data_IF_097562654092
#
_entry.id   IF_097562654092
#
_cell.length_a   1.000
_cell.length_b   1.000
_cell.length_c   1.000
_cell.angle_alpha   90.00
_cell.angle_beta   90.00
_cell.angle_gamma   90.00
#
_symmetry.space_group_name_H-M   'P 1'
#
loop_
_entity.id
_entity.type
_entity.pdbx_description
1 polymer ?
#
# COMPACT_ATOMS: atom_id res chain seq x y z
N UNK A 1 11.16 5.15 -1.85
CA UNK A 1 10.90 4.39 -1.61
C UNK A 1 11.09 3.13 -2.81
N UNK A 2 10.52 3.34 -4.01
CA UNK A 2 11.20 2.31 -5.42
C UNK A 2 12.52 2.98 -5.25
N UNK A 3 13.32 3.43 -5.06
CA UNK A 3 14.92 3.23 -5.45
C UNK A 3 15.61 1.96 -4.63
N UNK A 4 14.78 1.85 -3.06
CA UNK A 4 14.96 0.81 -1.94
C UNK A 4 14.38 -0.28 -2.28
N UNK A 5 13.68 -0.57 -3.43
CA UNK A 5 12.87 -1.72 -3.90
C UNK A 5 13.83 -2.05 -4.88
N UNK A 6 14.06 -1.82 -5.60
CA UNK A 6 15.05 -2.34 -6.64
C UNK A 6 16.41 -2.30 -6.43
N UNK A 7 17.25 -2.33 -5.38
CA UNK A 7 18.15 -2.37 -4.51
C UNK A 7 18.99 -4.19 -5.05
N UNK A 8 19.69 -3.62 -6.30
CA UNK A 8 20.17 -4.74 -6.95
C UNK A 8 20.17 -5.42 -8.57
N UNK A 9 18.61 -4.61 -8.59
CA UNK A 9 17.56 -5.04 -10.24
C UNK A 9 17.13 -3.76 -10.64
N UNK A 10 17.67 -2.90 -10.77
CA UNK A 10 17.17 -1.62 -11.48
C UNK A 10 16.73 -1.97 -12.51
N UNK A 11 16.90 -2.72 -13.35
CA UNK A 11 15.87 -3.01 -14.64
C UNK A 11 14.66 -3.46 -14.39
N UNK A 12 14.27 -4.14 -13.41
CA UNK A 12 13.35 -4.96 -12.75
C UNK A 12 12.55 -4.01 -12.20
N UNK A 13 12.31 -2.76 -12.13
CA UNK A 13 11.59 -1.74 -11.64
C UNK A 13 10.04 -1.32 -11.56
N UNK A 14 9.92 -1.76 -12.91
CA UNK A 14 8.27 -1.74 -13.38
C UNK A 14 7.39 -2.87 -12.56
N UNK A 15 8.19 -3.71 -12.13
CA UNK A 15 7.56 -5.02 -11.56
C UNK A 15 7.30 -4.08 -10.23
N UNK A 16 8.10 -3.94 -9.81
CA UNK A 16 8.17 -3.01 -8.16
C UNK A 16 6.99 -1.97 -8.23
N UNK A 17 6.39 -1.26 -9.30
CA UNK A 17 6.08 -0.33 -9.31
C UNK A 17 4.75 -0.54 -8.83
N UNK A 18 3.66 -1.21 -8.71
CA UNK A 18 2.39 -1.78 -8.46
C UNK A 18 2.55 -1.85 -6.76
N UNK A 19 3.43 -2.62 -6.39
CA UNK A 19 3.23 -2.77 -4.71
C UNK A 19 3.80 -1.59 -4.21
N UNK A 20 4.64 -0.49 -5.41
CA UNK A 20 5.12 0.69 -4.42
C UNK A 20 3.98 1.64 -4.33
N UNK A 21 3.40 1.88 -5.54
CA UNK A 21 2.22 3.05 -5.52
C UNK A 21 1.44 2.18 -4.72
N UNK A 22 1.08 0.95 -4.30
CA UNK A 22 -0.03 0.39 -3.20
C UNK A 22 0.32 0.76 -1.92
N UNK A 23 1.13 0.33 -1.70
CA UNK A 23 2.10 0.90 -0.54
C UNK A 23 1.47 2.65 -0.05
N UNK A 24 2.14 3.25 -0.84
CA UNK A 24 1.79 4.77 -1.05
C UNK A 24 0.81 5.47 -0.81
N UNK A 25 -0.43 4.51 -1.22
CA UNK A 25 -1.52 4.73 -1.46
C UNK A 25 -2.38 4.62 -0.29
N UNK A 26 -2.16 3.46 0.78
CA UNK A 26 -2.54 3.13 1.59
C UNK A 26 -2.25 3.88 2.57
N UNK A 27 -1.18 4.18 2.75
CA UNK A 27 -0.58 4.83 4.12
C UNK A 27 -1.35 6.26 4.26
N UNK A 28 -1.79 6.74 5.69
CA UNK A 28 -2.02 8.40 5.64
C UNK A 28 -0.82 8.93 5.32
N UNK A 29 -0.92 10.10 5.11
CA UNK A 29 0.03 10.72 4.50
C UNK A 29 -0.06 11.91 5.61
N UNK A 30 0.95 12.61 5.83
CA UNK A 30 0.87 12.88 7.50
C UNK A 30 0.51 14.50 7.18
N UNK A 31 0.60 15.65 6.24
CA UNK A 31 0.30 16.43 6.13
C UNK A 31 -1.36 16.65 6.20
N UNK A 32 -2.31 15.48 5.56
CA UNK A 32 -3.48 15.77 5.63
C UNK A 32 -3.95 14.58 6.35
N UNK A 33 -3.46 13.83 7.29
CA UNK A 33 -4.42 13.18 7.83
C UNK A 33 -5.04 11.70 7.19
N UNK A 34 -5.42 11.39 6.18
CA UNK A 34 -5.85 10.72 5.44
C UNK A 34 -5.14 10.46 4.58
N UNK A 35 -5.28 8.64 4.06
CA UNK A 35 -4.58 8.42 3.15
C UNK A 35 -4.63 8.75 1.27
N UNK A 36 -3.95 8.79 0.44
CA UNK A 36 -4.65 9.10 -1.15
C UNK A 36 -5.59 8.60 -1.16
N UNK A 37 -5.88 6.86 -1.28
CA UNK A 37 -7.10 6.13 -1.43
C UNK A 37 -8.07 7.01 -0.88
N UNK A 38 -8.13 6.96 0.77
CA UNK A 38 -9.35 7.62 1.28
C UNK A 38 -9.72 8.95 0.43
N UNK A 39 -9.02 9.64 -0.22
CA UNK A 39 -9.41 11.31 -0.27
C UNK A 39 -10.08 10.86 -1.62
N UNK A 40 -9.98 9.72 -2.79
CA UNK A 40 -10.41 9.58 -3.53
C UNK A 40 -11.92 8.86 -3.48
N UNK A 41 -12.28 7.71 -2.94
CA UNK A 41 -12.72 6.54 -2.48
C UNK A 41 -13.60 6.77 -1.61
N UNK A 42 -13.27 7.85 -0.69
CA UNK A 42 -13.86 7.71 0.89
C UNK A 42 -14.24 6.89 1.83
N UNK A 43 -13.21 5.87 1.71
CA UNK A 43 -13.37 4.44 1.86
C UNK A 43 -11.57 3.67 2.49
N UNK A 44 -11.47 3.62 3.56
CA UNK A 44 -10.59 2.93 3.90
C UNK A 44 -10.12 1.53 3.12
N UNK A 45 -8.82 1.76 2.37
CA UNK A 45 -7.83 0.91 1.35
C UNK A 45 -8.31 -1.12 2.60
N UNK A 46 -9.13 -1.91 2.01
CA UNK A 46 -8.63 -3.39 2.45
C UNK A 46 -6.97 -3.42 1.66
N UNK A 47 -6.06 -3.44 2.85
CA UNK A 47 -4.73 -3.85 2.61
C UNK A 47 -4.86 -5.22 2.98
N UNK A 48 -3.43 -5.65 2.14
CA UNK A 48 -2.91 -6.93 2.70
C UNK A 48 -3.27 -7.46 4.23
N UNK A 49 -2.32 -6.23 5.09
CA UNK A 49 -2.57 -6.41 6.46
C UNK A 49 -4.21 -6.96 7.22
N UNK A 50 -5.25 -6.14 6.50
CA UNK A 50 -6.19 -6.44 6.79
C UNK A 50 -6.71 -7.66 6.61
N UNK A 51 -6.43 -8.28 5.54
CA UNK A 51 -6.88 -9.51 4.94
C UNK A 51 -6.32 -10.49 5.54
N UNK A 52 -4.71 -9.91 5.87
CA UNK A 52 -4.08 -11.02 6.56
C UNK A 52 -4.64 -11.14 8.33
N UNK A 53 -5.38 -10.18 8.91
CA UNK A 53 -5.98 -10.41 10.37
C UNK A 53 -7.34 -10.87 10.14
N UNK A 54 -8.13 -10.69 8.97
CA UNK A 54 -9.41 -11.57 9.16
C UNK A 54 -9.16 -12.70 8.52
N UNK A 55 -8.66 -13.39 7.75
CA UNK A 55 -8.17 -14.18 8.00
C UNK A 55 -7.37 -15.18 9.79
N UNK A 56 -6.92 -14.81 10.19
CA UNK A 56 -6.10 -14.72 11.44
C UNK A 56 -7.21 -14.76 12.54
N UNK A 57 -8.55 -14.07 12.43
CA UNK A 57 -8.97 -14.17 13.51
C UNK A 57 -10.55 -14.49 12.99
N UNK A 58 -10.83 -14.83 12.41
CA UNK A 58 -11.91 -15.62 11.34
C UNK A 58 -13.06 -14.77 11.62
N UNK A 59 -12.57 -13.53 12.14
CA UNK A 59 -13.80 -12.25 12.10
C UNK A 59 -14.55 -12.04 11.01
N UNK A 60 -15.86 -12.40 10.51
CA UNK A 60 -16.26 -11.53 9.18
C UNK A 60 -16.67 -10.16 8.89
#
# INVERSE_FOLDING_TARGET
MLRRLVDGRPEEWDTYLNDALFAYREVPQASLGYSPYQVIFGSQPRGPLEVLKQNWTKEQ
#
